data_IF_791268331899
#
_entry.id   IF_791268331899
#
_cell.length_a   1.000
_cell.length_b   1.000
_cell.length_c   1.000
_cell.angle_alpha   90.00
_cell.angle_beta   90.00
_cell.angle_gamma   90.00
#
_symmetry.space_group_name_H-M   'P 1'
#
loop_
_entity.id
_entity.type
_entity.pdbx_description
1 polymer ?
#
# COMPACT_ATOMS: atom_id res chain seq x y z
N UNK A 1 8.27 -18.52 -16.67
CA UNK A 1 7.02 -19.70 -17.37
C UNK A 1 5.95 -18.67 -16.16
N UNK A 2 4.66 -18.38 -17.15
CA UNK A 2 3.46 -17.56 -15.75
C UNK A 2 2.86 -18.61 -15.22
N UNK A 3 2.87 -19.57 -15.42
CA UNK A 3 1.91 -20.64 -14.63
C UNK A 3 2.97 -20.90 -13.15
N UNK A 4 4.41 -21.35 -13.68
CA UNK A 4 5.18 -21.27 -12.75
C UNK A 4 5.26 -19.93 -11.74
N UNK A 5 5.14 -19.31 -12.31
CA UNK A 5 5.41 -17.91 -11.60
C UNK A 5 4.16 -17.51 -10.42
N UNK A 6 2.56 -18.07 -11.14
CA UNK A 6 0.93 -18.21 -10.15
C UNK A 6 1.38 -19.03 -9.35
N UNK A 7 2.05 -20.34 -9.20
CA UNK A 7 2.22 -21.42 -8.10
C UNK A 7 3.21 -20.68 -7.42
N UNK A 8 4.42 -20.20 -7.06
CA UNK A 8 5.47 -19.61 -6.55
C UNK A 8 4.90 -18.98 -5.58
N UNK A 9 3.93 -17.67 -6.54
CA UNK A 9 3.47 -16.54 -5.46
C UNK A 9 2.23 -17.32 -4.85
N UNK A 10 1.71 -18.08 -5.27
CA UNK A 10 0.75 -18.95 -4.31
C UNK A 10 1.25 -19.54 -2.70
N UNK A 11 1.85 -19.85 -3.22
CA UNK A 11 3.07 -20.55 -1.89
C UNK A 11 3.72 -19.44 -1.37
N UNK A 12 4.32 -18.50 -1.49
CA UNK A 12 4.40 -16.83 -0.29
C UNK A 12 3.43 -16.22 -0.07
N UNK A 13 1.84 -16.31 -0.84
CA UNK A 13 0.74 -15.96 -0.08
C UNK A 13 -0.02 -16.98 1.00
N UNK A 14 0.21 -18.13 0.58
CA UNK A 14 0.12 -18.83 1.54
C UNK A 14 0.63 -19.07 3.09
N UNK A 15 1.90 -18.86 2.66
CA UNK A 15 3.21 -18.83 3.78
C UNK A 15 2.61 -17.06 4.26
N UNK A 16 2.46 -16.14 4.34
CA UNK A 16 2.36 -15.10 4.99
C UNK A 16 1.35 -15.22 5.56
N UNK A 17 -0.02 -15.95 5.36
CA UNK A 17 -1.00 -16.31 6.07
C UNK A 17 -0.68 -17.25 7.13
N UNK A 18 0.40 -18.20 7.02
CA UNK A 18 0.84 -18.70 7.99
C UNK A 18 1.30 -18.34 9.01
N UNK A 19 2.45 -17.37 8.72
CA UNK A 19 2.57 -16.67 9.23
C UNK A 19 1.75 -15.47 10.36
N UNK A 20 0.95 -15.16 9.86
CA UNK A 20 -0.32 -14.18 10.67
C UNK A 20 -0.90 -15.26 12.05
N UNK A 21 -1.50 -16.25 11.11
CA UNK A 21 -1.99 -17.67 11.90
C UNK A 21 -0.84 -17.86 13.12
N UNK A 22 0.47 -18.26 13.36
CA UNK A 22 2.07 -17.84 14.08
C UNK A 22 1.48 -17.17 15.37
N UNK A 23 1.48 -15.74 14.77
CA UNK A 23 1.48 -14.53 15.51
C UNK A 23 0.31 -14.12 16.14
N UNK A 24 -1.08 -15.10 15.83
CA UNK A 24 -2.33 -15.47 16.01
C UNK A 24 -3.28 -13.73 15.77
N UNK A 25 -2.60 -13.22 14.69
CA UNK A 25 -3.20 -12.36 13.89
C UNK A 25 -4.42 -13.20 12.63
N UNK A 26 -5.59 -12.10 12.37
CA UNK A 26 -6.39 -12.72 11.92
C UNK A 26 -5.84 -11.58 10.28
N UNK A 27 -5.53 -13.00 9.22
CA UNK A 27 -4.16 -12.22 8.05
C UNK A 27 -5.57 -11.42 7.23
N UNK A 28 -7.01 -11.39 7.35
CA UNK A 28 -8.18 -10.86 6.63
C UNK A 28 -8.20 -9.23 7.23
N UNK A 29 -8.41 -9.44 8.63
CA UNK A 29 -8.62 -7.96 8.68
C UNK A 29 -7.13 -7.47 9.08
N UNK A 30 -5.95 -7.85 9.01
CA UNK A 30 -4.49 -7.46 9.07
C UNK A 30 -4.46 -6.69 7.58
N UNK A 31 -5.47 -7.73 6.49
CA UNK A 31 -5.06 -6.99 5.06
C UNK A 31 -6.30 -6.20 4.47
N UNK A 32 -7.05 -5.80 5.21
CA UNK A 32 -8.41 -5.03 5.24
C UNK A 32 -7.57 -3.48 5.54
N UNK A 33 -7.35 -3.75 7.11
CA UNK A 33 -6.69 -2.63 7.45
C UNK A 33 -5.58 -2.21 6.83
N UNK A 34 -4.52 -2.67 6.01
CA UNK A 34 -3.34 -2.20 5.34
C UNK A 34 -4.32 -1.70 3.80
N UNK A 35 -5.35 -2.13 3.40
CA UNK A 35 -6.05 -1.86 2.31
C UNK A 35 -6.90 -0.29 2.23
N UNK A 36 -6.82 -0.52 3.64
CA UNK A 36 -7.89 0.77 4.29
C UNK A 36 -7.11 1.98 4.03
N UNK A 37 -5.18 1.84 5.06
CA UNK A 37 -4.58 2.50 5.23
C UNK A 37 -4.28 3.53 3.68
N UNK A 38 -3.59 2.39 3.11
CA UNK A 38 -3.48 2.55 1.85
C UNK A 38 -4.38 3.83 0.95
N UNK A 39 -5.74 3.54 0.73
CA UNK A 39 -6.75 4.23 0.11
C UNK A 39 -6.38 5.92 1.25
N UNK A 40 -6.68 6.16 2.34
CA UNK A 40 -6.41 7.05 3.05
C UNK A 40 -5.84 7.64 2.47
N UNK A 41 -4.01 7.12 2.81
CA UNK A 41 -2.97 8.05 1.80
C UNK A 41 -3.19 8.37 0.75
N UNK A 42 -3.98 7.12 -0.34
CA UNK A 42 -3.89 7.85 -1.99
C UNK A 42 -4.57 8.86 -1.82
N UNK A 43 -6.17 9.14 -1.16
CA UNK A 43 -7.14 10.38 -0.88
C UNK A 43 -5.82 11.46 -0.28
N UNK A 44 -4.52 11.48 0.46
CA UNK A 44 -4.04 12.46 0.89
C UNK A 44 -3.02 12.93 -0.28
N UNK A 45 -2.30 12.02 -0.91
CA UNK A 45 -1.66 12.19 -2.03
C UNK A 45 -2.54 13.08 -3.19
N UNK A 46 -3.30 12.54 -4.00
CA UNK A 46 -4.67 13.34 -4.52
C UNK A 46 -5.04 14.73 -4.19
N UNK A 47 -5.49 15.10 -2.62
CA UNK A 47 -5.26 16.26 -2.05
C UNK A 47 -4.28 16.84 -2.38
N UNK A 48 -3.00 16.57 -2.11
CA UNK A 48 -1.68 17.02 -1.54
C UNK A 48 -1.29 17.11 -3.27
N UNK A 49 -1.31 17.14 -4.15
CA UNK A 49 -0.83 17.07 -5.63
C UNK A 49 -1.94 18.25 -6.05
N UNK A 50 -3.16 18.23 -5.89
CA UNK A 50 -4.42 19.26 -6.50
C UNK A 50 -3.89 20.43 -5.58
N UNK A 51 -3.08 20.40 -4.82
CA UNK A 51 -2.83 21.47 -4.00
C UNK A 51 -1.56 22.48 -4.76
N UNK A 52 -0.67 21.59 -5.14
CA UNK A 52 0.44 22.21 -6.04
C UNK A 52 0.06 21.73 -7.36
N UNK A 53 -1.12 21.95 -7.65
CA UNK A 53 -1.62 22.03 -9.41
C UNK A 53 -0.21 20.50 -9.87
N UNK A 54 -0.07 19.93 -9.38
CA UNK A 54 0.15 18.17 -10.03
C UNK A 54 -0.35 17.71 -10.64
N UNK A 55 -0.49 17.29 -11.60
CA UNK A 55 -1.01 16.38 -12.30
C UNK A 55 -0.79 15.01 -12.09
N UNK A 56 -1.13 13.67 -11.30
CA UNK A 56 -0.84 12.54 -11.10
C UNK A 56 -0.61 11.83 -12.21
N UNK A 57 -1.33 11.89 -13.20
CA UNK A 57 -1.07 10.79 -14.36
C UNK A 57 0.49 11.05 -15.58
N UNK A 58 0.90 12.19 -15.52
CA UNK A 58 2.48 12.58 -15.82
C UNK A 58 3.00 12.69 -14.62
N UNK A 59 2.86 12.51 -13.72
CA UNK A 59 3.93 12.82 -12.63
C UNK A 59 4.55 11.87 -12.23
N UNK A 60 6.39 12.11 -12.39
CA UNK A 60 7.29 10.99 -12.08
C UNK A 60 7.19 9.72 -11.09
N UNK A 61 7.76 8.75 -10.45
CA UNK A 61 7.40 7.79 -9.38
C UNK A 61 7.72 8.61 -8.55
N UNK A 62 9.37 9.73 -8.66
CA UNK A 62 9.85 10.62 -7.28
C UNK A 62 9.00 12.04 -7.22
N UNK A 63 8.30 12.38 -8.03
CA UNK A 63 7.24 13.26 -7.43
C UNK A 63 5.91 12.43 -6.66
N UNK A 64 5.39 11.27 -6.80
CA UNK A 64 4.48 10.27 -6.42
C UNK A 64 5.32 9.86 -5.36
N UNK A 65 6.89 9.44 -4.80
CA UNK A 65 7.59 8.73 -3.54
C UNK A 65 7.21 10.03 -2.50
N UNK A 66 7.59 11.58 -3.21
CA UNK A 66 7.67 12.46 -2.51
C UNK A 66 6.13 12.85 -1.64
N UNK A 67 5.62 12.98 -2.54
CA UNK A 67 3.96 13.36 -2.04
C UNK A 67 3.54 11.91 -1.13
N UNK A 68 3.78 10.60 -1.63
CA UNK A 68 3.23 9.51 -0.38
C UNK A 68 3.61 9.74 1.07
N UNK A 69 5.01 10.35 0.89
CA UNK A 69 6.31 10.19 2.15
C UNK A 69 5.40 11.53 3.08
N UNK A 70 5.21 12.41 2.24
CA UNK A 70 4.62 13.31 2.96
C UNK A 70 3.18 13.42 3.74
N UNK A 71 2.48 12.18 2.93
CA UNK A 71 1.25 12.19 3.64
C UNK A 71 0.97 11.29 4.47
N UNK A 72 2.43 10.32 4.18
CA UNK A 72 2.31 9.30 5.35
C UNK A 72 3.07 9.75 6.91
N UNK A 73 3.90 10.88 6.85
CA UNK A 73 4.21 11.53 7.58
C UNK A 73 3.58 12.45 8.48
N UNK A 74 2.27 13.02 7.55
CA UNK A 74 1.08 13.74 8.51
C UNK A 74 -0.18 12.60 9.43
N UNK A 75 -0.02 11.25 8.64
CA UNK A 75 -0.43 10.10 9.07
C UNK A 75 -0.15 9.70 10.28
N UNK A 76 1.00 9.40 10.20
CA UNK A 76 1.85 9.01 11.73
C UNK A 76 2.16 10.19 13.06
N UNK A 77 1.49 11.16 12.62
CA UNK A 77 1.75 12.37 13.79
C UNK A 77 0.70 12.38 14.34
N UNK A 78 -0.70 11.72 13.43
CA UNK A 78 -1.84 11.65 14.57
C UNK A 78 -2.38 10.70 15.30
#
# INVERSE_FOLDING_TARGET
DKEAAADELGDLLFSVVNVARHLKIDPEVALRAAVAKFRHRFEGVEQLAAQRSIELSSAGLETLDQLWDEVKERDITK
#
